data_IF_679075019468
#
_entry.id   IF_679075019468
#
_cell.length_a   1.000
_cell.length_b   1.000
_cell.length_c   1.000
_cell.angle_alpha   90.00
_cell.angle_beta   90.00
_cell.angle_gamma   90.00
#
_symmetry.space_group_name_H-M   'P 1'
#
loop_
_entity.id
_entity.type
_entity.pdbx_description
1 polymer ?
#
# COMPACT_ATOMS: atom_id res chain seq x y z
N UNK A 1 16.37 -32.04 -9.86
CA UNK A 1 15.59 -31.61 -8.64
C UNK A 1 16.84 -30.08 -8.50
N UNK A 2 17.98 -30.41 -8.89
CA UNK A 2 19.24 -29.55 -8.27
C UNK A 2 19.44 -28.60 -9.32
N UNK A 3 19.39 -28.80 -10.51
CA UNK A 3 19.60 -27.92 -12.11
C UNK A 3 18.35 -26.76 -11.74
N UNK A 4 17.37 -27.06 -11.19
CA UNK A 4 15.98 -25.58 -10.50
C UNK A 4 16.96 -24.73 -10.34
N UNK A 5 17.87 -24.99 -8.88
CA UNK A 5 18.24 -23.98 -7.55
C UNK A 5 19.42 -23.23 -8.68
N UNK A 6 20.15 -23.84 -8.99
CA UNK A 6 21.69 -23.24 -9.70
C UNK A 6 21.01 -22.19 -10.69
N UNK A 7 19.90 -22.30 -11.70
CA UNK A 7 19.92 -20.85 -12.21
C UNK A 7 19.13 -20.07 -11.75
N UNK A 8 18.13 -20.30 -10.49
CA UNK A 8 18.12 -18.95 -9.97
C UNK A 8 18.62 -18.16 -9.28
N UNK A 9 19.71 -18.86 -8.77
CA UNK A 9 21.06 -18.97 -8.18
C UNK A 9 21.99 -17.94 -9.01
N UNK A 10 21.99 -17.71 -10.15
CA UNK A 10 23.26 -17.51 -11.26
C UNK A 10 22.30 -16.67 -11.77
N UNK A 11 21.45 -16.22 -11.55
CA UNK A 11 20.12 -15.20 -12.34
C UNK A 11 20.25 -13.96 -11.27
N UNK A 12 20.55 -14.22 -9.94
CA UNK A 12 20.55 -13.28 -8.97
C UNK A 12 22.19 -12.89 -8.64
N UNK A 13 23.29 -13.92 -8.73
CA UNK A 13 24.31 -13.52 -9.19
C UNK A 13 25.19 -12.42 -10.28
N UNK A 14 24.43 -13.41 -11.53
CA UNK A 14 24.70 -11.84 -12.51
C UNK A 14 23.89 -10.81 -13.00
N UNK A 15 23.21 -10.94 -11.54
CA UNK A 15 22.74 -9.13 -11.96
C UNK A 15 23.72 -8.26 -10.60
N UNK A 16 24.31 -9.23 -9.52
CA UNK A 16 25.17 -8.25 -9.09
C UNK A 16 26.41 -7.43 -9.54
N UNK A 17 26.94 -8.09 -10.95
CA UNK A 17 28.21 -8.19 -11.34
C UNK A 17 27.98 -7.10 -12.66
N UNK A 18 26.91 -6.33 -12.75
CA UNK A 18 26.95 -5.74 -14.26
C UNK A 18 26.68 -4.00 -13.60
N UNK A 19 28.24 -3.72 -13.63
CA UNK A 19 28.09 -2.19 -13.19
C UNK A 19 27.83 -1.43 -14.29
N UNK A 20 27.04 -0.20 -13.43
CA UNK A 20 26.67 0.97 -13.70
C UNK A 20 25.56 1.52 -14.43
N UNK A 21 24.85 1.03 -13.60
CA UNK A 21 22.92 1.93 -13.66
C UNK A 21 23.06 3.13 -13.22
N UNK A 22 22.75 4.29 -13.51
CA UNK A 22 22.61 5.48 -13.15
C UNK A 22 21.26 5.54 -12.43
N UNK A 23 21.36 5.89 -11.30
CA UNK A 23 20.17 5.61 -10.54
C UNK A 23 19.49 7.19 -10.92
N UNK A 24 18.45 7.28 -11.70
CA UNK A 24 17.33 8.62 -11.97
C UNK A 24 16.58 8.65 -10.59
N UNK A 25 16.82 10.12 -9.91
CA UNK A 25 16.28 10.50 -8.97
C UNK A 25 15.17 10.93 -9.15
N UNK A 26 14.11 10.06 -9.21
CA UNK A 26 12.41 10.38 -8.79
C UNK A 26 12.40 11.34 -7.84
N UNK A 27 12.60 12.36 -8.23
CA UNK A 27 11.67 13.59 -7.06
C UNK A 27 10.55 14.12 -8.22
N UNK A 28 9.86 13.96 -6.97
CA UNK A 28 8.10 14.33 -6.98
C UNK A 28 8.18 16.00 -6.70
N UNK A 29 8.62 16.43 -7.80
CA UNK A 29 8.24 18.24 -7.46
C UNK A 29 7.04 18.53 -7.74
N UNK A 30 6.46 19.05 -7.03
CA UNK A 30 5.19 19.80 -6.82
C UNK A 30 5.82 21.08 -7.56
N UNK A 31 4.73 20.96 -8.92
CA UNK A 31 5.13 21.96 -9.73
C UNK A 31 4.00 23.37 -9.41
N UNK A 32 4.71 24.01 -9.08
CA UNK A 32 4.20 25.41 -9.03
C UNK A 32 4.33 25.82 -10.60
N UNK A 33 3.12 26.52 -10.83
CA UNK A 33 2.48 27.10 -11.69
C UNK A 33 3.04 28.26 -11.51
N UNK A 34 4.36 28.44 -12.35
CA UNK A 34 4.80 30.44 -12.98
C UNK A 34 6.19 29.32 -13.06
N UNK A 35 6.76 29.38 -14.13
CA UNK A 35 7.80 30.42 -15.10
C UNK A 35 8.18 29.11 -16.79
N UNK A 36 6.96 29.90 -17.51
CA UNK A 36 7.43 29.31 -18.93
C UNK A 36 8.11 30.16 -19.53
N UNK A 37 10.08 29.50 -19.24
CA UNK A 37 11.32 30.17 -20.32
C UNK A 37 11.69 28.55 -20.66
N UNK A 38 11.52 29.02 -22.33
CA UNK A 38 12.61 28.29 -23.16
C UNK A 38 13.65 28.43 -22.43
N UNK A 39 14.08 27.15 -22.31
CA UNK A 39 15.09 26.00 -22.73
C UNK A 39 15.58 25.17 -23.96
N UNK A 40 15.53 25.78 -24.79
CA UNK A 40 16.24 25.01 -25.99
C UNK A 40 17.46 24.29 -25.09
N UNK A 41 17.56 22.79 -24.84
CA UNK A 41 18.67 22.02 -24.97
C UNK A 41 17.99 20.45 -25.65
N UNK A 42 18.85 20.63 -26.59
CA UNK A 42 18.91 19.59 -27.66
C UNK A 42 19.58 18.35 -27.06
N UNK A 43 18.97 17.56 -25.73
CA UNK A 43 19.32 16.45 -25.47
C UNK A 43 18.46 15.44 -25.46
N UNK A 44 18.15 15.32 -26.96
CA UNK A 44 17.04 14.04 -26.75
C UNK A 44 17.48 12.74 -26.17
N UNK A 45 17.72 12.42 -24.88
CA UNK A 45 17.54 11.12 -24.51
C UNK A 45 16.58 10.45 -25.00
N UNK A 46 16.92 9.53 -26.02
CA UNK A 46 15.52 8.68 -26.46
C UNK A 46 15.03 7.98 -24.71
N UNK A 47 13.87 7.52 -24.95
CA UNK A 47 13.05 6.79 -23.19
C UNK A 47 14.12 5.14 -23.54
N UNK A 48 14.44 4.82 -22.68
CA UNK A 48 14.85 3.76 -22.80
C UNK A 48 13.85 2.82 -22.50
N UNK A 49 14.09 1.95 -23.95
CA UNK A 49 12.89 0.97 -24.62
C UNK A 49 12.73 -0.35 -22.99
N UNK A 50 14.20 -0.22 -22.44
CA UNK A 50 13.66 -1.73 -21.29
C UNK A 50 14.24 -1.03 -20.13
N UNK A 51 14.00 -0.61 -19.26
CA UNK A 51 14.28 -0.30 -18.06
C UNK A 51 14.28 -1.57 -17.03
N UNK A 52 15.25 -1.65 -16.23
CA UNK A 52 14.49 -2.36 -14.60
C UNK A 52 15.19 -1.76 -13.61
N UNK A 53 14.22 -1.78 -12.56
CA UNK A 53 14.75 -1.42 -10.79
C UNK A 53 14.14 -2.12 -9.96
N UNK A 54 14.65 -1.72 -8.95
CA UNK A 54 14.26 -2.98 -7.50
C UNK A 54 14.79 -1.97 -6.35
N UNK A 55 14.54 -3.09 -5.56
CA UNK A 55 15.16 -3.24 -3.91
C UNK A 55 15.47 -4.48 -3.45
N UNK A 56 16.21 -4.53 -2.74
CA UNK A 56 16.57 -5.53 -1.66
C UNK A 56 16.39 -5.02 -0.31
N UNK A 57 15.38 -5.35 0.71
CA UNK A 57 15.76 -4.70 1.87
C UNK A 57 15.94 -6.31 3.15
N UNK A 58 16.28 -5.77 3.90
CA UNK A 58 16.20 -7.17 4.99
C UNK A 58 15.60 -6.35 6.73
N UNK A 59 14.60 -7.35 6.45
CA UNK A 59 13.75 -6.58 7.94
C UNK A 59 13.94 -7.92 9.27
N UNK A 60 14.30 -7.28 10.28
CA UNK A 60 14.10 -8.47 11.90
C UNK A 60 12.90 -7.73 12.31
N UNK A 61 12.27 -8.88 12.55
CA UNK A 61 11.12 -8.23 13.77
C UNK A 61 11.04 -9.15 15.02
N UNK A 62 10.87 -8.02 15.88
CA UNK A 62 11.09 -9.13 17.35
C UNK A 62 9.79 -8.46 18.45
N UNK A 63 9.03 -9.39 18.35
CA UNK A 63 7.66 -9.51 18.99
C UNK A 63 7.23 -9.87 20.44
N UNK A 64 6.73 -9.46 21.24
CA UNK A 64 6.93 -9.72 22.47
C UNK A 64 5.42 -9.43 23.02
N UNK A 65 4.99 -9.31 24.77
CA UNK A 65 3.56 -9.01 24.86
C UNK A 65 4.54 -7.93 25.88
N UNK A 66 4.58 -8.46 27.18
CA UNK A 66 4.71 -7.48 28.44
C UNK A 66 6.58 -7.65 28.53
N UNK A 67 7.24 -8.35 28.26
CA UNK A 67 8.72 -8.34 28.59
C UNK A 67 9.19 -9.25 27.18
N UNK A 68 10.54 -9.29 27.11
CA UNK A 68 11.48 -9.89 26.43
C UNK A 68 11.68 -11.32 26.53
N UNK A 69 11.87 -11.99 27.94
CA UNK A 69 11.18 -13.30 28.05
C UNK A 69 10.59 -14.25 27.62
N UNK A 70 9.69 -13.85 26.26
CA UNK A 70 8.78 -14.25 25.23
C UNK A 70 9.00 -13.82 23.95
N UNK A 71 10.03 -13.37 23.55
CA UNK A 71 10.54 -12.41 22.43
C UNK A 71 10.39 -13.91 21.37
N UNK A 72 9.59 -13.63 20.04
CA UNK A 72 9.71 -14.11 19.25
C UNK A 72 10.29 -13.42 17.94
N UNK A 73 11.33 -14.02 16.95
CA UNK A 73 11.51 -13.43 16.22
C UNK A 73 11.22 -13.84 14.81
N UNK A 74 11.21 -12.81 13.84
CA UNK A 74 11.15 -13.35 12.23
C UNK A 74 11.90 -12.32 11.63
N UNK A 75 12.91 -12.84 10.84
CA UNK A 75 13.56 -12.74 9.77
C UNK A 75 13.48 -12.69 8.60
N UNK A 76 12.83 -11.71 7.55
CA UNK A 76 12.85 -11.38 6.24
C UNK A 76 13.76 -10.52 5.38
N UNK A 77 14.02 -11.87 4.38
CA UNK A 77 14.65 -11.14 2.96
C UNK A 77 13.64 -10.91 1.61
N UNK A 78 13.60 -9.35 1.43
CA UNK A 78 11.93 -9.24 0.30
C UNK A 78 13.34 -8.59 -0.64
N UNK A 79 13.35 -9.05 -2.13
CA UNK A 79 13.82 -8.46 -3.35
C UNK A 79 12.01 -8.25 -4.22
N UNK A 80 12.32 -6.99 -4.53
CA UNK A 80 11.85 -6.86 -5.91
C UNK A 80 12.24 -6.54 -7.10
N UNK A 81 11.88 -6.91 -8.01
CA UNK A 81 12.35 -6.62 -9.34
C UNK A 81 10.89 -5.95 -10.08
N UNK A 82 11.76 -4.94 -11.19
CA UNK A 82 10.46 -4.17 -11.82
C UNK A 82 11.38 -4.01 -13.24
N UNK A 83 10.40 -4.67 -14.03
CA UNK A 83 10.98 -4.40 -15.30
C UNK A 83 9.29 -4.09 -16.31
N UNK A 84 9.99 -2.87 -16.72
CA UNK A 84 9.30 -1.93 -17.60
C UNK A 84 9.98 -1.96 -19.66
N UNK A 85 8.70 -2.33 -20.47
CA UNK A 85 9.36 -2.07 -21.48
C UNK A 85 8.66 -1.51 -22.23
N UNK A 86 8.70 -0.66 -23.11
CA UNK A 86 8.13 0.89 -23.75
C UNK A 86 8.41 0.89 -25.19
N UNK A 87 8.22 -0.37 -26.23
CA UNK A 87 8.64 -0.18 -27.71
C UNK A 87 8.49 0.91 -28.41
N UNK A 88 7.17 2.18 -28.19
CA UNK A 88 6.67 3.31 -28.65
C UNK A 88 6.19 3.94 -27.45
N UNK A 89 5.58 5.10 -28.05
CA UNK A 89 4.57 5.89 -27.09
C UNK A 89 3.83 5.43 -27.09
N UNK A 90 2.98 4.55 -27.52
CA UNK A 90 1.75 4.11 -27.15
C UNK A 90 1.95 3.00 -26.40
N UNK A 91 2.51 2.20 -26.56
CA UNK A 91 2.53 0.73 -25.26
C UNK A 91 3.31 0.70 -24.27
N UNK A 92 3.29 0.35 -23.61
CA UNK A 92 4.00 0.06 -22.15
C UNK A 92 3.73 -1.30 -21.48
N UNK A 93 4.49 -2.18 -21.22
CA UNK A 93 4.62 -3.52 -20.69
C UNK A 93 5.18 -3.51 -19.50
N UNK A 94 4.57 -3.99 -18.23
CA UNK A 94 5.14 -4.03 -17.08
C UNK A 94 5.17 -5.31 -16.27
N UNK A 95 6.28 -5.34 -15.86
CA UNK A 95 6.16 -7.06 -14.79
C UNK A 95 7.02 -7.02 -13.58
N UNK A 96 6.10 -7.24 -12.53
CA UNK A 96 6.75 -6.80 -10.94
C UNK A 96 6.89 -8.04 -10.29
N UNK A 97 8.24 -8.73 -9.73
CA UNK A 97 8.03 -10.01 -9.47
C UNK A 97 8.49 -9.20 -7.95
N UNK A 98 8.35 -9.92 -6.81
CA UNK A 98 8.40 -9.85 -5.24
C UNK A 98 9.03 -11.06 -4.96
N UNK A 99 10.25 -11.19 -4.29
CA UNK A 99 10.89 -12.46 -3.89
C UNK A 99 10.49 -12.59 -2.30
N UNK A 100 10.21 -13.04 -1.69
CA UNK A 100 10.14 -13.07 -0.11
C UNK A 100 11.07 -14.61 0.58
N UNK A 101 12.30 -14.68 1.58
CA UNK A 101 12.29 -15.37 2.34
C UNK A 101 12.18 -15.15 3.93
N UNK A 102 11.10 -15.61 4.35
CA UNK A 102 10.50 -15.73 5.87
C UNK A 102 11.31 -16.66 6.47
N UNK A 103 11.84 -16.53 7.78
CA UNK A 103 12.84 -17.23 8.44
C UNK A 103 12.13 -16.78 10.14
N UNK A 104 12.67 -18.00 11.13
CA UNK A 104 12.51 -18.14 12.71
C UNK A 104 11.34 -18.42 12.97
N UNK A 105 11.52 -17.90 14.56
CA UNK A 105 10.21 -18.63 15.17
C UNK A 105 9.00 -18.25 14.76
N UNK A 106 8.65 -17.51 14.08
CA UNK A 106 7.02 -16.90 13.98
C UNK A 106 6.79 -18.09 12.77
N UNK A 107 7.77 -18.18 12.03
CA UNK A 107 7.42 -19.26 10.52
C UNK A 107 6.99 -20.37 11.30
N UNK A 108 8.06 -20.98 12.19
CA UNK A 108 7.68 -22.45 12.88
C UNK A 108 6.43 -22.36 13.77
N UNK A 109 6.39 -20.98 14.56
CA UNK A 109 5.00 -21.47 15.37
C UNK A 109 3.81 -21.24 15.04
N UNK A 110 3.45 -20.16 14.06
CA UNK A 110 2.08 -19.92 13.21
C UNK A 110 1.74 -20.76 12.45
N UNK A 111 0.62 -21.57 12.78
CA UNK A 111 0.00 -22.01 11.83
C UNK A 111 -0.25 -21.18 10.77
N UNK A 112 -0.73 -21.78 9.56
CA UNK A 112 -1.01 -21.19 8.11
C UNK A 112 -0.06 -19.62 7.84
N UNK A 113 1.30 -19.88 8.51
CA UNK A 113 2.34 -18.51 8.25
C UNK A 113 2.17 -18.29 6.94
N UNK A 114 2.97 -19.13 5.87
CA UNK A 114 2.47 -19.21 4.37
C UNK A 114 1.00 -18.46 3.65
N UNK A 115 0.41 -18.74 4.08
CA UNK A 115 -1.10 -18.50 3.85
C UNK A 115 -1.06 -16.57 4.36
N UNK A 116 -0.90 -15.82 5.21
CA UNK A 116 -0.61 -14.84 5.57
C UNK A 116 0.58 -14.01 4.35
N UNK A 117 1.61 -14.53 4.22
CA UNK A 117 2.87 -14.27 3.19
C UNK A 117 2.31 -14.54 1.72
N UNK A 118 1.58 -15.16 1.32
CA UNK A 118 0.65 -15.35 0.09
C UNK A 118 -0.23 -14.60 -0.02
N UNK A 119 -0.84 -14.29 0.81
CA UNK A 119 -2.39 -13.06 0.66
C UNK A 119 -3.34 -13.60 -0.30
N UNK A 120 -4.33 -12.92 -0.39
CA UNK A 120 -5.32 -13.31 -1.24
C UNK A 120 -4.94 -13.09 -2.85
N UNK A 121 -4.99 -14.27 -3.21
CA UNK A 121 -4.56 -14.44 -4.70
C UNK A 121 -5.56 -13.81 -5.60
N UNK A 122 -5.16 -13.28 -6.64
CA UNK A 122 -6.21 -12.67 -7.59
C UNK A 122 -6.81 -13.33 -8.21
N UNK A 123 -7.35 -13.28 -9.26
CA UNK A 123 -8.02 -14.72 -9.86
C UNK A 123 -7.22 -15.79 -10.67
N UNK A 124 -6.08 -14.80 -10.91
CA UNK A 124 -4.96 -15.91 -11.61
C UNK A 124 -3.93 -16.52 -10.25
N UNK A 125 -4.09 -17.44 -10.27
CA UNK A 125 -2.87 -17.45 -8.77
C UNK A 125 -1.38 -17.22 -9.65
N UNK A 126 -0.51 -16.01 -9.35
CA UNK A 126 0.53 -15.66 -9.80
C UNK A 126 1.41 -15.54 -8.64
N UNK A 127 1.63 -16.96 -7.64
CA UNK A 127 2.37 -16.51 -6.16
C UNK A 127 2.24 -18.18 -6.07
N UNK A 128 3.68 -18.36 -5.83
CA UNK A 128 4.43 -19.77 -5.82
C UNK A 128 5.06 -19.59 -4.16
N UNK A 129 5.25 -20.86 -3.61
CA UNK A 129 6.32 -21.11 -2.02
C UNK A 129 6.80 -22.41 -2.89
N UNK A 130 8.16 -21.94 -2.77
CA UNK A 130 9.14 -22.68 -3.60
C UNK A 130 9.63 -23.80 -2.12
N UNK A 131 9.81 -23.01 -1.26
CA UNK A 131 9.88 -23.55 0.15
C UNK A 131 8.73 -23.54 1.22
N UNK A 132 8.60 -24.10 1.98
CA UNK A 132 7.80 -23.74 3.09
C UNK A 132 7.81 -25.75 3.80
N UNK A 133 8.53 -24.60 4.71
CA UNK A 133 9.45 -26.35 5.76
C UNK A 133 10.11 -25.55 7.13
N UNK A 134 9.33 -26.15 7.98
CA UNK A 134 9.68 -25.52 9.41
C UNK A 134 10.14 -24.32 9.94
N UNK A 135 10.81 -23.61 9.75
CA UNK A 135 11.07 -22.62 9.99
C UNK A 135 11.38 -21.69 8.79
N UNK A 136 11.41 -21.68 7.85
CA UNK A 136 11.76 -21.04 6.28
C UNK A 136 10.89 -21.20 5.75
N UNK A 137 10.16 -19.98 4.88
CA UNK A 137 9.39 -19.82 3.85
C UNK A 137 9.93 -19.67 2.94
N UNK A 138 10.32 -19.75 1.56
CA UNK A 138 10.65 -18.64 0.24
C UNK A 138 9.39 -18.82 -0.49
N UNK A 139 8.88 -17.37 -1.14
CA UNK A 139 7.83 -17.14 -1.92
C UNK A 139 8.28 -15.91 -2.73
N UNK A 140 7.89 -16.65 -3.79
CA UNK A 140 7.26 -15.86 -5.35
C UNK A 140 6.16 -15.00 -5.35
N UNK A 141 6.03 -13.93 -5.65
CA UNK A 141 4.51 -13.40 -6.19
C UNK A 141 4.76 -12.55 -7.45
N UNK A 142 4.43 -12.84 -8.70
CA UNK A 142 4.04 -11.70 -9.81
C UNK A 142 2.99 -10.53 -9.24
N UNK A 143 3.16 -9.35 -8.46
CA UNK A 143 2.50 -8.64 -8.30
C UNK A 143 1.87 -7.57 -9.25
N UNK A 144 2.54 -7.32 -10.64
CA UNK A 144 2.24 -6.69 -11.23
C UNK A 144 2.54 -7.33 -12.62
N UNK A 145 1.21 -7.49 -13.70
CA UNK A 145 1.92 -8.17 -15.02
C UNK A 145 0.21 -7.78 -15.81
N UNK A 146 0.98 -6.62 -16.84
CA UNK A 146 0.08 -5.61 -17.61
C UNK A 146 0.62 -5.42 -18.77
N UNK A 147 -0.41 -4.99 -19.50
CA UNK A 147 0.03 -4.10 -20.96
C UNK A 147 -0.96 -2.64 -21.27
N UNK A 148 -0.36 -1.97 -21.31
CA UNK A 148 -1.05 -0.34 -21.45
C UNK A 148 -0.51 0.07 -22.96
N UNK A 149 -1.82 0.45 -23.22
CA UNK A 149 -1.95 1.11 -24.41
C UNK A 149 -2.64 2.88 -24.61
N UNK A 150 -1.70 3.97 -24.85
CA UNK A 150 -2.15 5.18 -24.79
C UNK A 150 -2.03 5.56 -25.90
N UNK A 151 -3.59 5.98 -26.46
CA UNK A 151 -3.60 7.11 -27.61
C UNK A 151 -4.99 8.08 -27.61
N UNK A 152 -3.59 9.42 -27.53
CA UNK A 152 -5.06 10.91 -27.40
C UNK A 152 -5.45 10.80 -25.90
N UNK A 153 -6.67 10.77 -25.67
CA UNK A 153 -7.50 10.41 -24.62
C UNK A 153 -7.95 9.56 -24.12
N UNK A 154 -7.58 8.04 -24.76
CA UNK A 154 -7.73 6.67 -24.31
C UNK A 154 -6.45 6.60 -23.53
N UNK A 155 -6.44 5.74 -22.33
CA UNK A 155 -5.78 5.13 -21.61
C UNK A 155 -6.45 3.78 -20.86
N UNK A 156 -5.72 2.50 -21.42
CA UNK A 156 -6.55 1.35 -21.55
C UNK A 156 -5.37 0.08 -21.03
N UNK A 157 -5.84 -0.18 -20.24
CA UNK A 157 -4.43 -1.21 -18.95
C UNK A 157 -5.41 -2.77 -19.60
N UNK A 158 -4.62 -3.63 -19.68
CA UNK A 158 -5.18 -5.10 -19.00
C UNK A 158 -3.96 -5.88 -18.36
N UNK A 159 -4.68 -6.79 -17.90
CA UNK A 159 -3.82 -7.82 -16.63
C UNK A 159 -3.51 -7.24 -15.53
N UNK A 160 -2.82 -8.39 -14.88
CA UNK A 160 -2.41 -7.13 -12.94
C UNK A 160 -1.58 -6.18 -12.95
N UNK A 161 -2.87 -5.36 -12.17
CA UNK A 161 -2.30 -3.91 -12.13
C UNK A 161 -3.12 -3.12 -11.40
N UNK A 162 -1.88 -2.03 -10.71
CA UNK A 162 -2.96 -1.59 -9.37
C UNK A 162 -4.06 -0.26 -10.15
N UNK A 163 -4.97 -0.61 -9.59
CA UNK A 163 -6.27 0.54 -9.56
C UNK A 163 -6.11 1.49 -8.41
N UNK A 164 -5.99 2.86 -8.49
CA UNK A 164 -5.80 3.59 -7.15
C UNK A 164 -7.09 4.26 -7.22
N UNK A 165 -8.34 4.19 -6.73
CA UNK A 165 -8.92 5.42 -6.69
C UNK A 165 -9.18 5.73 -5.09
N UNK A 166 -7.96 5.77 -4.09
CA UNK A 166 -8.09 6.05 -2.97
C UNK A 166 -7.42 7.15 -3.03
N UNK A 167 -8.03 8.45 -2.15
CA UNK A 167 -7.52 10.03 -1.86
C UNK A 167 -6.88 9.47 -0.97
N UNK A 168 -7.12 9.28 0.32
CA UNK A 168 -7.26 9.54 1.54
C UNK A 168 -5.77 8.88 1.59
N UNK A 169 -4.55 9.52 2.95
CA UNK A 169 -3.76 8.46 3.13
C UNK A 169 -3.96 7.25 4.25
N UNK A 170 -4.43 6.92 4.82
CA UNK A 170 -4.70 5.97 5.92
C UNK A 170 -5.47 4.92 5.22
N UNK A 171 -6.91 5.46 5.30
CA UNK A 171 -8.21 4.77 5.23
C UNK A 171 -8.62 5.40 3.75
N UNK A 172 -8.91 4.35 2.89
CA UNK A 172 -9.41 4.34 1.15
C UNK A 172 -10.23 3.96 1.27
N UNK A 173 -11.88 3.81 1.48
CA UNK A 173 -13.00 4.07 1.52
C UNK A 173 -13.31 3.53 0.03
N UNK A 174 -12.27 4.78 -1.41
CA UNK A 174 -12.90 4.14 -2.41
C UNK A 174 -12.29 3.63 -3.21
N UNK A 175 -11.10 3.03 -2.62
CA UNK A 175 -10.06 1.94 -3.27
C UNK A 175 -10.96 0.38 -3.60
N UNK A 176 -11.64 0.40 -4.05
CA UNK A 176 -12.35 -0.43 -3.91
C UNK A 176 -11.86 -2.08 -4.68
N UNK A 177 -11.04 -1.95 -5.33
CA UNK A 177 -10.04 -2.75 -6.14
C UNK A 177 -8.86 -3.56 -5.24
N UNK A 178 -7.87 -2.50 -4.57
CA UNK A 178 -7.02 -2.49 -3.75
C UNK A 178 -6.65 -2.40 -2.59
N UNK A 179 -7.95 -2.75 -1.82
CA UNK A 179 -7.83 -2.36 -0.11
C UNK A 179 -6.23 -2.81 0.81
N UNK A 180 -5.80 -1.93 0.84
CA UNK A 180 -4.96 -1.81 1.49
C UNK A 180 -4.53 -2.04 3.52
N UNK A 181 -3.69 -2.86 3.93
CA UNK A 181 -3.70 -2.75 5.59
C UNK A 181 -2.01 -1.90 5.75
N UNK A 182 -2.95 -0.55 6.23
CA UNK A 182 -1.70 0.44 7.07
C UNK A 182 -0.76 -0.27 7.86
N UNK A 183 -1.05 -1.54 8.43
CA UNK A 183 -0.10 -1.76 9.58
C UNK A 183 0.96 -3.16 8.69
N UNK A 184 0.70 -3.27 7.71
CA UNK A 184 2.15 -3.71 6.66
C UNK A 184 3.15 -3.33 6.47
N UNK A 185 3.91 -3.27 7.45
CA UNK A 185 5.21 -2.56 7.36
C UNK A 185 6.23 -3.15 6.01
N UNK A 186 5.94 -3.95 5.61
CA UNK A 186 7.07 -4.95 4.56
C UNK A 186 6.10 -4.15 3.00
N UNK A 187 5.20 -4.54 3.36
CA UNK A 187 4.24 -3.70 1.72
C UNK A 187 4.01 -2.24 1.57
N UNK A 188 5.29 -2.13 0.98
CA UNK A 188 5.09 -0.76 0.68
C UNK A 188 4.35 -0.35 -0.48
N UNK A 189 3.90 -1.09 -1.28
CA UNK A 189 3.32 -1.30 -2.44
C UNK A 189 2.07 -1.88 -2.28
N UNK A 190 1.00 -1.54 -2.77
CA UNK A 190 -0.61 -2.23 -2.74
C UNK A 190 -0.40 -3.02 -2.98
N UNK A 191 -1.42 -4.60 -2.92
CA UNK A 191 -1.72 -5.62 -4.13
C UNK A 191 -2.11 -5.04 -5.45
N UNK A 192 -2.08 -6.04 -6.66
CA UNK A 192 -2.86 -5.51 -7.94
C UNK A 192 -4.27 -6.90 -8.17
N UNK A 193 -4.48 -5.84 -8.69
CA UNK A 193 -5.89 -6.69 -9.67
C UNK A 193 -5.54 -7.37 -10.50
N UNK A 194 -6.29 -8.48 -10.77
CA UNK A 194 -6.27 -8.67 -12.30
C UNK A 194 -7.74 -8.02 -12.71
N UNK A 195 -7.26 -7.18 -13.85
CA UNK A 195 -8.38 -6.33 -14.29
C UNK A 195 -7.93 -5.57 -15.86
N UNK A 196 -9.11 -5.31 -16.14
CA UNK A 196 -9.30 -4.27 -17.65
C UNK A 196 -9.85 -3.14 -17.24
N UNK A 197 -8.77 -1.83 -17.45
CA UNK A 197 -9.24 -0.53 -16.81
C UNK A 197 -9.11 0.60 -18.38
N UNK A 198 -9.83 0.81 -18.51
CA UNK A 198 -10.21 2.23 -19.70
C UNK A 198 -10.74 3.51 -19.04
N UNK A 199 -9.62 4.67 -19.14
CA UNK A 199 -9.72 6.06 -19.02
C UNK A 199 -9.69 6.69 -20.00
N UNK A 200 -10.87 7.78 -19.90
CA UNK A 200 -11.31 8.54 -21.26
C UNK A 200 -11.08 10.29 -20.73
N UNK A 201 -9.23 10.59 -21.09
CA UNK A 201 -9.31 12.18 -20.39
C UNK A 201 -10.21 13.26 -21.38
N UNK A 202 -11.41 13.36 -20.13
CA UNK A 202 -12.32 14.94 -21.06
C UNK A 202 -11.57 15.80 -21.45
N UNK A 203 -10.40 16.33 -20.10
CA UNK A 203 -9.50 17.33 -20.32
C UNK A 203 -8.85 17.15 -19.42
N UNK A 204 -7.27 17.93 -18.91
CA UNK A 204 -6.32 17.91 -17.89
C UNK A 204 -6.80 17.70 -16.81
N UNK A 205 -8.16 18.04 -16.56
CA UNK A 205 -8.83 18.06 -14.74
C UNK A 205 -9.62 17.26 -14.67
N UNK A 206 -10.17 16.75 -15.76
CA UNK A 206 -11.43 15.65 -16.21
C UNK A 206 -11.44 14.22 -16.71
N UNK A 207 -11.68 13.37 -16.04
CA UNK A 207 -11.74 11.81 -16.34
C UNK A 207 -13.11 11.32 -15.95
N UNK A 208 -12.92 10.35 -17.01
CA UNK A 208 -13.75 8.83 -16.99
C UNK A 208 -13.39 7.69 -16.59
N UNK A 209 -13.03 7.10 -15.79
CA UNK A 209 -12.37 5.84 -15.63
C UNK A 209 -13.36 4.43 -15.57
N UNK A 210 -13.59 3.58 -15.93
CA UNK A 210 -14.25 2.28 -15.92
C UNK A 210 -13.38 0.79 -15.42
N UNK A 211 -13.68 0.27 -14.74
CA UNK A 211 -12.20 -1.27 -14.36
C UNK A 211 -13.66 -2.17 -13.77
N UNK A 212 -12.87 -3.35 -14.47
CA UNK A 212 -13.82 -4.02 -14.21
C UNK A 212 -12.41 -5.47 -13.26
N UNK A 213 -12.94 -5.71 -12.38
CA UNK A 213 -11.83 -7.13 -12.22
C UNK A 213 -12.52 -8.14 -12.04
N UNK A 214 -12.72 -9.10 -13.05
CA UNK A 214 -13.54 -10.81 -12.54
C UNK A 214 -12.64 -11.36 -10.68
N UNK A 215 -13.54 -11.97 -10.44
CA UNK A 215 -13.66 -12.60 -9.18
C UNK A 215 -12.87 -14.64 -9.70
N UNK A 216 -12.22 -14.84 -8.76
CA UNK A 216 -12.58 -16.55 -9.32
C UNK A 216 -14.17 -17.35 -9.05
N UNK A 217 -15.11 -16.76 -8.13
CA UNK A 217 -16.37 -16.90 -8.50
C UNK A 217 -17.45 -15.47 -8.84
N UNK A 218 -18.43 -15.39 -9.52
CA UNK A 218 -19.24 -14.32 -10.00
C UNK A 218 -19.33 -13.40 -8.32
N UNK A 219 -19.55 -14.03 -7.21
CA UNK A 219 -19.46 -13.51 -6.17
C UNK A 219 -18.39 -12.39 -6.05
N UNK A 220 -17.27 -12.79 -5.97
CA UNK A 220 -16.00 -11.87 -6.15
C UNK A 220 -15.38 -10.63 -7.33
N UNK A 221 -16.80 -10.52 -8.12
CA UNK A 221 -16.33 -9.79 -9.06
C UNK A 221 -16.89 -8.01 -8.80
N UNK A 222 -15.65 -7.25 -9.18
CA UNK A 222 -15.25 -5.77 -8.93
C UNK A 222 -15.67 -5.13 -10.22
N UNK A 223 -16.79 -4.48 -10.99
CA UNK A 223 -16.39 -3.42 -11.94
C UNK A 223 -17.37 -2.45 -11.22
N UNK A 224 -16.78 -1.30 -11.62
CA UNK A 224 -17.75 -0.01 -11.63
C UNK A 224 -16.61 1.50 -12.45
N UNK A 225 -17.61 2.41 -12.54
CA UNK A 225 -17.24 4.12 -13.23
C UNK A 225 -16.95 4.97 -12.25
N UNK A 226 -15.62 5.54 -12.59
CA UNK A 226 -15.65 6.58 -11.51
C UNK A 226 -15.56 7.92 -12.69
N UNK A 227 -16.31 9.28 -11.99
CA UNK A 227 -15.44 10.06 -13.25
C UNK A 227 -14.95 11.40 -12.34
N UNK A 228 -13.78 11.81 -12.45
CA UNK A 228 -13.47 12.62 -11.62
C UNK A 228 -13.21 14.08 -12.31
N UNK A 229 -13.07 15.04 -11.63
CA UNK A 229 -13.40 16.22 -11.88
C UNK A 229 -12.29 17.75 -11.18
N UNK A 230 -11.88 18.38 -11.35
CA UNK A 230 -11.40 19.47 -10.30
C UNK A 230 -12.07 20.38 -10.71
N UNK A 231 -12.82 21.31 -9.48
CA UNK A 231 -13.39 22.35 -9.28
C UNK A 231 -13.26 23.33 -7.99
N UNK A 232 -13.24 24.47 -7.69
CA UNK A 232 -13.04 25.47 -6.64
C UNK A 232 -11.75 24.63 -6.10
N UNK A 233 -10.96 24.68 -7.15
CA UNK A 233 -9.31 24.05 -6.67
C UNK A 233 -9.49 23.09 -5.51
N UNK A 234 -10.39 22.28 -5.44
CA UNK A 234 -10.49 21.10 -5.11
C UNK A 234 -10.41 19.56 -6.19
N UNK A 235 -10.00 18.46 -5.78
CA UNK A 235 -10.39 17.14 -6.63
C UNK A 235 -11.05 16.48 -6.24
N UNK A 236 -12.28 16.02 -6.91
CA UNK A 236 -13.70 15.77 -6.27
C UNK A 236 -13.57 14.07 -7.55
N UNK A 237 -13.99 13.19 -6.69
CA UNK A 237 -14.43 11.81 -7.47
C UNK A 237 -15.60 11.64 -6.70
N UNK A 238 -16.35 11.15 -7.80
CA UNK A 238 -17.84 10.36 -7.70
C UNK A 238 -18.02 8.47 -8.69
N UNK A 239 -18.12 8.08 -8.04
CA UNK A 239 -17.99 6.82 -8.90
C UNK A 239 -19.61 5.45 -8.18
N UNK A 240 -19.52 4.20 -9.15
CA UNK A 240 -20.98 3.63 -8.97
C UNK A 240 -20.19 2.42 -9.43
N UNK A 241 -20.74 1.20 -9.24
CA UNK A 241 -20.58 0.16 -9.86
C UNK A 241 -21.31 -1.18 -8.49
N UNK A 242 -20.58 -1.89 -8.67
CA UNK A 242 -20.76 -3.56 -7.82
C UNK A 242 -19.39 -3.49 -7.73
N UNK A 243 -19.38 -4.40 -6.50
CA UNK A 243 -18.61 -4.49 -5.31
C UNK A 243 -19.01 -5.95 -4.81
N UNK A 244 -18.78 -7.29 -5.05
CA UNK A 244 -18.82 -8.66 -4.73
C UNK A 244 -20.65 -8.84 -4.63
N UNK A 245 -21.47 -8.69 -5.98
CA UNK A 245 -22.61 -8.63 -6.14
C UNK A 245 -23.68 -7.43 -5.51
N UNK A 246 -22.91 -6.89 -4.45
CA UNK A 246 -23.87 -5.38 -4.34
C UNK A 246 -23.35 -4.04 -4.92
N UNK A 247 -24.42 -3.53 -5.09
CA UNK A 247 -24.21 -1.96 -5.16
C UNK A 247 -23.64 -1.65 -4.92
N UNK A 248 -22.35 -0.48 -5.36
CA UNK A 248 -21.56 0.08 -4.36
C UNK A 248 -21.74 1.92 -4.77
N UNK A 249 -21.58 2.65 -4.20
CA UNK A 249 -21.20 3.79 -4.86
C UNK A 249 -20.34 4.79 -3.63
N UNK A 250 -19.05 5.59 -3.68
CA UNK A 250 -18.85 6.57 -3.39
C UNK A 250 -18.78 8.04 -3.58
N UNK A 251 -18.19 8.88 -3.31
CA UNK A 251 -17.30 10.38 -3.12
C UNK A 251 -16.24 10.41 -2.65
N UNK A 252 -15.60 11.25 -2.95
CA UNK A 252 -14.22 11.99 -2.13
C UNK A 252 -13.85 13.49 -2.74
N UNK A 253 -13.04 13.95 -2.22
CA UNK A 253 -12.51 15.21 -2.46
C UNK A 253 -11.51 15.44 -1.71
N UNK A 254 -10.21 15.80 -2.40
CA UNK A 254 -8.95 16.37 -1.63
C UNK A 254 -9.04 17.90 -2.11
N UNK A 255 -8.02 18.47 -1.43
CA UNK A 255 -7.83 19.70 -1.74
C UNK A 255 -7.44 20.59 -0.77
N UNK A 256 -7.51 22.02 -0.17
CA UNK A 256 -6.65 22.59 1.14
C UNK A 256 -7.71 23.72 1.52
N UNK A 257 -7.81 23.66 2.99
CA UNK A 257 -8.33 24.88 3.51
C UNK A 257 -6.98 25.54 4.15
N UNK A 258 -6.81 26.90 3.23
CA UNK A 258 -5.88 27.81 3.64
C UNK A 258 -4.61 26.41 2.76
N UNK A 259 -3.74 27.05 3.80
CA UNK A 259 -2.13 26.24 3.85
C UNK A 259 -2.48 24.65 4.83
N UNK A 260 -3.51 24.37 5.39
CA UNK A 260 -4.39 22.94 5.74
C UNK A 260 -4.98 22.05 4.41
N UNK A 261 -3.67 20.80 4.41
CA UNK A 261 -4.78 19.91 3.49
C UNK A 261 -5.90 19.13 3.45
N UNK A 262 -6.70 18.76 3.15
CA UNK A 262 -8.53 18.54 3.63
C UNK A 262 -9.11 17.37 2.64
N UNK A 263 -9.06 16.39 3.35
CA UNK A 263 -9.24 15.07 2.21
C UNK A 263 -10.47 14.14 2.85
N UNK A 264 -11.78 13.67 2.13
CA UNK A 264 -12.31 12.69 2.26
C UNK A 264 -12.75 12.24 1.63
N UNK A 265 -13.19 11.06 1.86
CA UNK A 265 -14.17 9.89 1.26
C UNK A 265 -15.27 9.03 2.07
N UNK A 266 -16.09 8.64 1.28
CA UNK A 266 -17.48 7.93 1.84
C UNK A 266 -17.40 6.85 0.43
N UNK A 267 -17.97 5.60 1.07
CA UNK A 267 -18.16 4.60 0.08
C UNK A 267 -19.25 3.99 0.58
N UNK A 268 -20.43 3.68 -0.17
CA UNK A 268 -21.82 3.02 0.22
C UNK A 268 -21.70 1.49 -0.10
N UNK A 269 -22.02 0.50 0.51
CA UNK A 269 -22.45 -0.90 -0.17
C UNK A 269 -23.60 -1.49 -0.05
N UNK A 270 -24.65 -1.16 -0.98
CA UNK A 270 -25.65 -2.20 -0.89
C UNK A 270 -25.63 -3.92 -0.23
N UNK A 271 -26.68 -3.89 0.22
CA UNK A 271 -27.07 -5.48 0.26
C UNK A 271 -28.04 -5.99 0.23
N UNK A 272 -28.26 -7.08 0.23
CA UNK A 272 -30.10 -7.72 -0.32
C UNK A 272 -30.54 -8.35 1.82
N UNK A 273 -29.31 -8.45 2.40
CA UNK A 273 -30.04 -8.05 3.89
C UNK A 273 -30.37 -7.03 4.24
N UNK A 274 -31.78 -6.58 5.22
CA UNK A 274 -31.91 -4.93 5.65
C UNK A 274 -30.46 -4.53 6.28
N UNK A 275 -29.92 -5.66 6.98
CA UNK A 275 -28.92 -4.79 8.29
C UNK A 275 -27.61 -5.18 7.71
N UNK A 276 -27.52 -5.15 6.43
CA UNK A 276 -25.95 -5.60 6.32
C UNK A 276 -25.42 -4.63 5.04
N UNK A 277 -26.05 -3.71 5.18
CA UNK A 277 -25.62 -2.45 4.17
C UNK A 277 -24.66 -1.83 4.80
N UNK A 278 -23.22 -1.38 4.22
CA UNK A 278 -22.31 -1.19 4.60
C UNK A 278 -21.90 0.45 4.30
N UNK A 279 -21.65 1.63 5.30
CA UNK A 279 -20.49 2.79 4.80
C UNK A 279 -19.56 2.66 5.62
N UNK A 280 -18.64 3.67 4.96
CA UNK A 280 -17.11 3.55 5.68
C UNK A 280 -16.82 4.92 5.01
N UNK A 281 -16.40 5.60 5.62
CA UNK A 281 -15.86 7.51 5.57
C UNK A 281 -14.62 7.37 6.59
N UNK A 282 -13.68 8.27 5.74
CA UNK A 282 -12.86 8.52 6.00
C UNK A 282 -12.39 10.43 5.94
N UNK A 283 -11.42 11.08 6.87
CA UNK A 283 -11.63 12.36 7.20
C UNK A 283 -10.35 12.56 6.60
N UNK A 284 -9.65 13.45 6.78
CA UNK A 284 -8.16 13.57 6.89
C UNK A 284 -7.69 15.15 6.60
N UNK A 285 -6.73 15.72 7.93
CA UNK A 285 -6.44 16.79 7.55
C UNK A 285 -5.01 17.49 8.07
N UNK A 286 -4.02 17.69 6.97
CA UNK A 286 -2.93 17.50 7.39
C UNK A 286 -2.32 18.96 7.22
N UNK A 287 -1.35 19.50 7.72
CA UNK A 287 -0.69 20.45 7.79
C UNK A 287 0.89 20.52 7.83
N UNK A 288 2.01 21.20 7.16
CA UNK A 288 3.52 21.69 7.22
C UNK A 288 3.57 22.76 7.70
N UNK A 289 4.04 22.78 9.13
CA UNK A 289 4.66 24.13 9.44
C UNK A 289 5.78 24.54 9.18
N UNK A 290 6.28 25.62 9.39
CA UNK A 290 7.21 26.47 8.47
C UNK A 290 8.76 26.27 9.03
N UNK A 291 8.53 25.44 10.45
CA UNK A 291 9.56 25.14 11.15
C UNK A 291 9.78 23.64 10.94
N UNK A 292 9.26 22.88 9.81
CA UNK A 292 9.59 21.53 9.02
C UNK A 292 8.74 20.36 10.06
N UNK A 293 7.83 20.58 10.68
CA UNK A 293 7.03 19.80 11.88
C UNK A 293 6.29 19.23 10.87
N UNK A 294 5.42 18.10 10.85
CA UNK A 294 4.52 17.76 9.97
C UNK A 294 3.29 17.50 10.84
N UNK A 295 2.44 17.68 10.84
CA UNK A 295 1.40 16.86 11.25
C UNK A 295 0.02 16.05 10.32
N UNK A 296 -0.41 14.93 10.41
CA UNK A 296 -1.68 14.55 10.01
C UNK A 296 -2.85 14.00 11.18
N UNK A 297 -3.79 14.53 11.06
CA UNK A 297 -5.46 13.72 11.85
C UNK A 297 -5.70 13.44 10.75
N UNK A 298 -6.61 12.69 11.30
CA UNK A 298 -7.59 11.55 10.11
C UNK A 298 -8.54 10.59 11.05
N UNK A 299 -9.34 10.04 10.80
CA UNK A 299 -11.02 9.62 11.23
C UNK A 299 -11.82 8.67 10.35
N UNK A 300 -12.16 7.65 11.02
CA UNK A 300 -12.97 6.38 10.50
C UNK A 300 -13.69 6.45 11.09
N UNK A 301 -15.19 6.53 9.89
CA UNK A 301 -16.39 6.12 10.54
C UNK A 301 -16.06 4.29 9.72
N UNK A 302 -16.48 3.85 10.46
CA UNK A 302 -16.75 1.65 9.64
C UNK A 302 -18.10 1.46 10.25
N UNK A 303 -18.93 1.39 9.69
CA UNK A 303 -20.27 0.87 9.86
C UNK A 303 -20.56 -1.01 10.85
N UNK A 304 -19.96 -1.76 9.65
CA UNK A 304 -19.49 -2.59 10.18
C UNK A 304 -18.44 -3.26 11.43
N UNK A 305 -17.46 -2.28 11.54
CA UNK A 305 -16.62 -1.93 13.12
C UNK A 305 -17.68 -2.58 14.23
N UNK A 306 -16.94 -2.97 15.15
CA UNK A 306 -17.03 -3.50 16.03
C UNK A 306 -17.05 -2.93 17.11
N UNK A 307 -17.92 -2.30 18.16
CA UNK A 307 -18.04 -2.03 19.19
C UNK A 307 -17.30 -2.03 20.84
N UNK A 308 -17.18 -3.38 20.40
CA UNK A 308 -16.27 -4.16 21.68
C UNK A 308 -14.83 -4.81 21.66
N UNK A 309 -14.16 -4.48 22.96
CA UNK A 309 -12.86 -4.89 22.61
C UNK A 309 -12.58 -6.21 21.97
N UNK A 310 -11.13 -6.06 21.30
CA UNK A 310 -10.95 -7.46 20.00
C UNK A 310 -9.52 -7.89 20.62
N UNK A 311 -9.22 -8.70 20.79
CA UNK A 311 -8.27 -9.43 21.05
C UNK A 311 -6.98 -9.47 19.61
N UNK A 312 -5.83 -9.57 19.89
CA UNK A 312 -4.98 -9.43 19.41
C UNK A 312 -4.83 -10.22 17.89
N UNK A 313 -5.44 -11.34 17.95
CA UNK A 313 -5.57 -12.40 16.77
C UNK A 313 -6.64 -12.06 16.01
N UNK A 314 -7.83 -11.22 16.60
CA UNK A 314 -8.39 -11.09 15.93
C UNK A 314 -8.53 -9.35 14.95
N UNK A 315 -7.68 -8.62 15.93
CA UNK A 315 -6.93 -7.26 15.16
C UNK A 315 -6.25 -7.72 14.16
N UNK A 316 -5.64 -8.52 14.17
CA UNK A 316 -4.24 -9.07 13.07
C UNK A 316 -4.75 -10.11 12.11
N UNK A 317 -5.42 -10.94 12.44
CA UNK A 317 -6.23 -11.81 11.39
C UNK A 317 -7.36 -11.24 10.23
N UNK A 318 -8.26 -9.58 11.04
CA UNK A 318 -9.16 -9.26 10.23
C UNK A 318 -9.00 -9.43 8.67
N UNK A 319 -9.77 -9.92 7.94
CA UNK A 319 -9.37 -9.49 6.52
C UNK A 319 -10.21 -8.15 6.05
N UNK A 320 -9.70 -7.29 5.98
CA UNK A 320 -9.35 -6.47 5.34
C UNK A 320 -10.12 -6.30 3.81
N UNK A 321 -11.35 -5.53 3.77
CA UNK A 321 -11.88 -5.09 2.54
C UNK A 321 -12.16 -3.09 2.81
N UNK A 322 -12.59 -3.38 1.16
CA UNK A 322 -13.21 -1.68 1.14
C UNK A 322 -14.68 -1.28 1.78
N UNK A 323 -15.28 -2.95 2.30
CA UNK A 323 -16.51 -2.63 3.49
C UNK A 323 -16.02 -2.71 4.60
N UNK A 324 -14.79 -3.14 5.27
CA UNK A 324 -14.67 -3.05 6.52
C UNK A 324 -13.02 -2.69 6.33
N UNK A 325 -12.51 -1.55 6.55
CA UNK A 325 -11.37 -0.71 6.48
C UNK A 325 -10.34 -1.19 8.03
N UNK A 326 -11.15 -1.49 8.92
CA UNK A 326 -11.08 -1.34 10.60
C UNK A 326 -11.44 -1.93 11.23
N UNK A 327 -11.38 -3.09 11.97
CA UNK A 327 -12.18 -3.88 12.70
C UNK A 327 -13.00 -2.72 14.02
N UNK A 328 -12.93 -1.41 13.82
CA UNK A 328 -13.70 -0.80 15.32
C UNK A 328 -14.28 0.17 14.00
N UNK A 329 -15.46 0.98 14.78
CA UNK A 329 -16.79 1.29 14.17
C UNK A 329 -16.25 2.68 13.90
N UNK A 330 -15.70 3.05 15.40
CA UNK A 330 -14.81 4.83 15.10
C UNK A 330 -13.32 4.61 15.34
N UNK A 331 -12.69 5.28 14.42
CA UNK A 331 -11.17 5.21 14.62
C UNK A 331 -10.50 6.67 14.40
N UNK A 332 -9.43 7.25 15.32
CA UNK A 332 -9.20 8.25 14.85
C UNK A 332 -7.27 7.72 14.69
N UNK A 333 -6.61 8.42 13.87
CA UNK A 333 -5.20 8.62 13.68
C UNK A 333 -4.82 10.04 13.68
N UNK A 334 -3.46 10.09 14.42
CA UNK A 334 -2.59 11.33 14.36
C UNK A 334 -1.43 10.87 14.09
N UNK A 335 -0.54 11.29 13.61
CA UNK A 335 1.06 11.37 13.02
C UNK A 335 1.37 12.49 12.81
N UNK A 336 2.77 13.40 13.75
CA UNK A 336 3.38 13.89 13.50
C UNK A 336 4.68 13.29 13.18
N UNK A 337 5.54 14.22 12.45
CA UNK A 337 7.10 14.17 12.06
C UNK A 337 7.63 15.18 12.01
N UNK A 338 9.15 14.94 12.10
CA UNK A 338 9.71 16.18 11.75
C UNK A 338 11.31 15.60 11.06
N UNK A 339 11.87 16.11 10.09
CA UNK A 339 13.09 15.92 9.91
C UNK A 339 14.53 16.56 9.92
N UNK A 340 14.83 16.23 11.12
CA UNK A 340 15.85 16.90 11.76
C UNK A 340 17.21 17.02 10.83
N UNK A 341 17.12 16.23 9.64
CA UNK A 341 18.20 16.90 8.45
C UNK A 341 17.61 15.99 7.36
N UNK A 342 18.49 16.30 6.41
CA UNK A 342 17.77 16.04 5.06
C UNK A 342 17.88 14.36 4.92
N UNK A 343 18.76 13.28 5.83
CA UNK A 343 19.22 12.22 6.17
C UNK A 343 18.41 11.70 7.59
N UNK A 344 17.87 12.37 8.25
CA UNK A 344 17.05 11.94 9.42
C UNK A 344 15.69 12.36 9.80
N UNK A 345 15.24 11.50 9.78
CA UNK A 345 13.56 11.39 10.04
C UNK A 345 13.14 10.79 11.20
N UNK A 346 12.61 11.68 11.96
CA UNK A 346 11.67 11.01 12.88
C UNK A 346 10.08 10.96 12.82
N UNK A 347 9.42 10.06 12.82
CA UNK A 347 8.02 10.21 13.00
C UNK A 347 6.88 9.39 14.10
N UNK A 348 5.99 10.15 15.10
CA UNK A 348 5.13 8.90 15.97
C UNK A 348 3.64 9.28 15.29
N UNK A 349 3.42 7.75 14.88
CA UNK A 349 1.94 7.49 14.68
C UNK A 349 1.01 6.96 15.38
N UNK A 350 -0.52 7.53 15.90
CA UNK A 350 -0.92 6.93 16.51
C UNK A 350 -2.64 6.63 16.51
N UNK A 351 -2.98 5.15 16.84
CA UNK A 351 -4.27 4.86 16.58
C UNK A 351 -5.18 5.72 17.71
N UNK A 352 -6.45 6.04 18.05
CA UNK A 352 -7.35 5.50 19.11
C UNK A 352 -8.62 4.82 18.66
N UNK A 353 -9.27 3.61 18.82
CA UNK A 353 -10.59 3.48 18.84
C UNK A 353 -11.33 3.52 19.74
N UNK A 354 -12.34 4.51 19.46
CA UNK A 354 -13.13 4.91 20.25
C UNK A 354 -14.36 4.22 20.80
N UNK A 355 -14.48 3.08 19.85
CA UNK A 355 -15.84 2.14 20.02
C UNK A 355 -15.01 0.83 20.92
N UNK A 356 -13.62 0.27 20.79
CA UNK A 356 -12.74 -0.63 21.49
C UNK A 356 -12.18 -0.17 22.29
N UNK A 357 -11.65 1.00 23.48
CA UNK A 357 -11.34 1.73 23.81
C UNK A 357 -9.41 1.05 23.67
N UNK A 358 -8.53 0.93 22.29
CA UNK A 358 -7.79 0.04 21.94
C UNK A 358 -6.90 1.70 21.38
N UNK A 359 -5.68 1.26 22.00
CA UNK A 359 -4.65 2.34 21.67
C UNK A 359 -3.45 1.67 20.93
N UNK A 360 -3.14 2.16 19.32
CA UNK A 360 -1.91 1.59 18.72
C UNK A 360 -0.89 2.69 18.75
N UNK A 361 0.52 2.31 19.13
CA UNK A 361 1.38 3.61 18.99
C UNK A 361 2.29 3.17 18.09
N UNK A 362 2.76 4.03 17.24
CA UNK A 362 3.81 3.36 15.67
C UNK A 362 5.23 4.68 15.74
N UNK A 363 5.78 4.59 16.72
CA UNK A 363 7.75 5.41 16.55
C UNK A 363 8.29 4.64 15.33
N UNK A 364 9.04 5.76 14.58
CA UNK A 364 9.57 5.17 13.07
C UNK A 364 10.37 6.74 13.20
N UNK A 365 11.84 5.69 13.37
CA UNK A 365 12.81 6.26 12.97
C UNK A 365 13.53 6.24 11.40
N UNK A 366 14.21 7.07 11.16
CA UNK A 366 14.80 6.73 9.63
C UNK A 366 15.50 7.42 9.22
N UNK A 367 16.65 7.09 8.53
CA UNK A 367 17.68 7.09 8.17
C UNK A 367 18.75 7.16 6.84
N UNK A 368 18.85 7.79 6.38
CA UNK A 368 19.57 7.25 5.04
C UNK A 368 21.35 7.59 5.08
N UNK A 369 21.84 6.02 4.87
CA UNK A 369 23.10 5.81 5.50
C UNK A 369 24.17 5.69 4.38
N UNK A 370 23.63 6.26 3.22
CA UNK A 370 24.03 6.41 1.67
C UNK A 370 23.47 6.86 0.62
N UNK A 371 23.72 6.88 -0.70
CA UNK A 371 22.82 7.18 -1.91
C UNK A 371 22.45 5.34 -1.88
N UNK A 372 21.17 5.16 -2.00
CA UNK A 372 20.48 4.39 -2.09
C UNK A 372 20.29 3.12 -0.86
N UNK A 373 20.73 3.53 0.27
CA UNK A 373 20.44 3.07 1.34
C UNK A 373 19.35 3.56 2.44
N UNK A 374 18.85 2.64 3.25
CA UNK A 374 18.02 3.37 3.93
C UNK A 374 17.78 2.04 5.34
N UNK A 375 17.95 2.96 6.32
CA UNK A 375 17.76 2.15 7.78
C UNK A 375 16.59 2.99 8.40
N UNK A 376 15.80 1.64 8.66
CA UNK A 376 14.50 2.06 9.85
C UNK A 376 14.58 1.39 10.72
N UNK A 377 14.37 2.23 12.11
CA UNK A 377 13.95 1.62 13.28
C UNK A 377 12.14 1.63 13.73
N UNK A 378 11.36 1.03 13.62
CA UNK A 378 9.74 1.19 13.98
C UNK A 378 9.62 0.85 15.13
N UNK A 379 8.96 0.96 15.46
CA UNK A 379 7.86 0.46 17.04
C UNK A 379 6.61 0.26 16.85
N UNK A 380 5.48 -0.99 17.10
CA UNK A 380 4.68 -0.88 16.80
C UNK A 380 4.02 -1.62 18.48
N UNK A 381 3.13 -0.66 19.18
CA UNK A 381 2.55 -1.39 20.47
C UNK A 381 1.20 -0.85 20.54
N UNK A 382 0.52 -2.14 20.95
CA UNK A 382 -1.21 -2.22 20.80
C UNK A 382 -1.55 -2.23 22.21
N UNK A 383 -2.72 -1.62 22.64
CA UNK A 383 -3.16 -1.73 24.17
C UNK A 383 -4.75 -1.73 24.03
N UNK A 384 -5.05 -2.04 25.19
CA UNK A 384 -6.83 -2.59 24.88
C UNK A 384 -6.98 -2.24 26.32
N UNK A 385 -8.34 -1.70 26.48
CA UNK A 385 -8.25 -1.37 27.90
C UNK A 385 -9.60 -2.47 28.55
N UNK A 386 -9.40 -2.50 29.44
CA UNK A 386 -9.63 -4.09 29.96
C UNK A 386 -10.18 -3.83 31.59
N UNK A 387 -11.20 -3.40 32.33
CA UNK A 387 -11.51 -3.34 33.87
C UNK A 387 -11.09 -1.94 34.35
N UNK A 388 -11.12 -0.89 33.08
CA UNK A 388 -10.81 0.36 33.41
C UNK A 388 -9.14 1.14 32.85
N UNK A 389 -8.30 -0.17 32.84
CA UNK A 389 -6.63 -0.75 33.03
C UNK A 389 -6.45 -0.58 31.42
N UNK A 390 -5.98 -0.03 30.76
CA UNK A 390 -4.78 -0.56 29.58
C UNK A 390 -3.86 -1.56 29.73
N UNK A 391 -3.83 -2.77 28.81
CA UNK A 391 -3.04 -3.53 29.15
C UNK A 391 -2.38 -3.65 27.68
N UNK A 392 -1.30 -4.19 27.27
CA UNK A 392 -0.37 -4.32 26.23
C UNK A 392 -1.01 -5.89 25.69
N UNK A 393 -1.63 -5.85 24.60
CA UNK A 393 -2.14 -6.87 24.22
C UNK A 393 -0.77 -7.50 23.16
N UNK A 394 0.16 -6.87 22.67
CA UNK A 394 1.62 -7.12 22.15
C UNK A 394 2.46 -6.06 21.31
N UNK A 395 3.89 -6.17 21.42
CA UNK A 395 4.41 -5.38 21.08
C UNK A 395 5.31 -5.89 19.76
N UNK A 396 5.47 -4.75 19.10
CA UNK A 396 6.99 -5.26 18.10
C UNK A 396 7.38 -4.49 17.64
N UNK A 397 9.11 -4.83 17.58
CA UNK A 397 10.39 -3.80 17.11
C UNK A 397 10.85 -4.41 16.11
N UNK A 398 10.84 -3.35 14.85
CA UNK A 398 11.32 -3.89 13.18
C UNK A 398 12.52 -2.58 13.04
N UNK A 399 13.85 -3.76 12.76
CA UNK A 399 14.72 -2.64 11.63
C UNK A 399 14.76 -3.27 10.62
N UNK A 400 14.67 -2.44 9.76
CA UNK A 400 15.05 -2.74 8.17
C UNK A 400 15.95 -1.58 7.62
N UNK A 401 16.82 -2.78 7.08
CA UNK A 401 17.99 -1.99 5.79
C UNK A 401 17.29 -2.33 4.42
N UNK A 402 16.88 -1.05 3.89
CA UNK A 402 17.08 -1.40 2.09
C UNK A 402 17.64 -0.66 1.35
N UNK A 403 18.16 -1.42 0.32
CA UNK A 403 18.81 -0.76 -1.01
C UNK A 403 18.16 -1.04 -2.39
N UNK A 404 17.97 -0.04 -2.87
CA UNK A 404 17.09 0.47 -4.03
C UNK A 404 18.43 0.51 -5.04
N UNK A 405 18.16 0.30 -6.11
CA UNK A 405 18.87 0.04 -7.52
C UNK A 405 18.19 0.66 -9.13
#
# INVERSE_FOLDING_TARGET
MQTKYIIILTLVTCLIFSNTAYAQRDTTKHVNSDTLKQVNNDTTERPHKFTVNGYIKYLEQGSFVNNLSGLKLLGLIHNRLNFKYQPDDHFTYRLEVRNRICFGQMVKNYPGFASLVTGPRGTVNLSENWVNKNSVLFNSTIDRASAEYINGKWDITLGRQRINWGISTVWTPNDIFNTFNYFDFDYEERPGSDAARVQYNINPSSSIDFAVSPGKTAEQNIGAVMYHFNKWDYDFQLFSGVYQKNFTAGAGWAGNIKDAGFKGEVSYFASDKPDSASVAASLSVDYAFKNGIYVMLSGLYNSLGNDRLINITQLTASTLSAKNMFPFRYTLFAEASYSFSPIFKASLGGMYSLSGNSIIILPTLTYSIGNNWMLDLIGQSFFSQQNRSYHSLGNSIYLRVKWGF
#
